data_IF_397087186243
#
_entry.id   IF_397087186243
#
_cell.length_a   1.000
_cell.length_b   1.000
_cell.length_c   1.000
_cell.angle_alpha   90.00
_cell.angle_beta   90.00
_cell.angle_gamma   90.00
#
_symmetry.space_group_name_H-M   'P 1'
#
loop_
_entity.id
_entity.type
_entity.pdbx_description
1 polymer ?
#
# COMPACT_ATOMS: atom_id res chain seq x y z
N UNK A 1 -15.20 -11.38 -56.18
CA UNK A 1 -15.37 -11.56 -54.49
C UNK A 1 -14.57 -10.27 -53.64
N UNK A 2 -15.52 -9.71 -53.44
CA UNK A 2 -14.47 -8.37 -53.05
C UNK A 2 -14.24 -8.39 -51.31
N UNK A 3 -13.01 -7.73 -51.25
CA UNK A 3 -12.00 -8.01 -50.52
C UNK A 3 -13.15 -7.62 -49.17
N UNK A 4 -14.06 -8.35 -48.32
CA UNK A 4 -14.64 -7.64 -47.04
C UNK A 4 -13.17 -7.93 -45.92
N UNK A 5 -12.74 -7.11 -45.57
CA UNK A 5 -11.96 -6.75 -44.82
C UNK A 5 -12.71 -6.69 -43.00
N UNK A 6 -13.02 -7.64 -42.37
CA UNK A 6 -12.92 -8.20 -41.48
C UNK A 6 -12.49 -7.01 -40.70
N UNK A 7 -13.89 -6.34 -39.60
CA UNK A 7 -13.45 -5.40 -38.80
C UNK A 7 -12.44 -5.95 -37.27
N UNK A 8 -11.78 -5.43 -36.95
CA UNK A 8 -10.75 -5.78 -35.89
C UNK A 8 -12.04 -5.92 -34.28
N UNK A 9 -12.56 -4.87 -34.39
CA UNK A 9 -13.50 -5.50 -33.06
C UNK A 9 -14.62 -6.69 -32.82
N UNK A 10 -14.81 -7.48 -34.96
CA UNK A 10 -15.26 -8.70 -34.51
C UNK A 10 -14.51 -9.73 -34.32
N UNK A 11 -13.15 -9.47 -34.83
CA UNK A 11 -12.22 -10.58 -34.63
C UNK A 11 -12.14 -10.46 -33.06
N UNK A 12 -11.73 -9.44 -32.30
CA UNK A 12 -11.85 -9.27 -30.76
C UNK A 12 -12.75 -10.23 -30.21
N UNK A 13 -14.36 -9.39 -30.56
CA UNK A 13 -15.07 -10.47 -29.91
C UNK A 13 -15.54 -11.60 -30.04
N UNK A 14 -15.35 -12.40 -31.49
CA UNK A 14 -14.76 -13.45 -31.36
C UNK A 14 -14.03 -14.25 -30.85
N UNK A 15 -12.78 -13.73 -30.49
CA UNK A 15 -11.72 -14.26 -29.58
C UNK A 15 -11.99 -14.34 -28.03
N UNK A 16 -12.75 -13.39 -27.94
CA UNK A 16 -13.17 -13.13 -26.29
C UNK A 16 -14.56 -14.40 -26.08
N UNK A 17 -15.38 -14.68 -27.20
CA UNK A 17 -16.25 -15.45 -26.91
C UNK A 17 -15.87 -16.99 -26.83
N UNK A 18 -14.82 -17.50 -27.99
CA UNK A 18 -13.91 -18.87 -28.11
C UNK A 18 -12.99 -18.80 -26.63
N UNK A 19 -12.68 -17.63 -25.89
CA UNK A 19 -12.29 -18.09 -24.68
C UNK A 19 -12.79 -18.18 -23.41
N UNK A 20 -14.22 -17.28 -23.93
CA UNK A 20 -14.96 -17.60 -22.60
C UNK A 20 -15.50 -19.05 -22.90
N UNK A 21 -15.62 -19.91 -24.00
CA UNK A 21 -16.25 -20.87 -24.45
C UNK A 21 -15.54 -22.14 -23.81
N UNK A 22 -14.33 -21.73 -23.85
CA UNK A 22 -12.75 -22.66 -23.75
C UNK A 22 -12.87 -22.92 -22.32
N UNK A 23 -13.25 -22.04 -21.78
CA UNK A 23 -12.82 -21.97 -20.12
C UNK A 23 -13.95 -22.88 -19.64
N UNK A 24 -14.91 -23.55 -20.05
CA UNK A 24 -16.07 -24.51 -19.42
C UNK A 24 -16.68 -24.13 -18.30
N UNK A 25 -15.39 -25.36 -17.43
CA UNK A 25 -15.45 -25.28 -15.75
C UNK A 25 -14.87 -24.23 -15.30
N UNK A 26 -14.22 -23.59 -15.71
CA UNK A 26 -13.39 -21.97 -15.05
C UNK A 26 -13.79 -20.62 -15.24
N UNK A 27 -15.14 -21.23 -16.41
CA UNK A 27 -15.51 -19.48 -16.33
C UNK A 27 -16.04 -18.96 -14.98
N UNK A 28 -16.61 -19.63 -13.81
CA UNK A 28 -17.31 -18.89 -12.68
C UNK A 28 -16.03 -18.38 -11.50
N UNK A 29 -15.10 -18.34 -12.14
CA UNK A 29 -13.97 -18.24 -10.98
C UNK A 29 -13.38 -16.89 -11.31
N UNK A 30 -14.04 -15.69 -12.86
CA UNK A 30 -13.67 -14.80 -12.89
C UNK A 30 -14.56 -14.08 -11.88
N UNK A 31 -15.74 -14.50 -12.06
CA UNK A 31 -16.66 -13.95 -10.88
C UNK A 31 -16.67 -14.04 -9.96
N UNK A 32 -16.08 -15.17 -9.10
CA UNK A 32 -15.97 -15.03 -7.97
C UNK A 32 -14.85 -14.55 -7.26
N UNK A 33 -13.70 -14.50 -7.96
CA UNK A 33 -12.92 -13.39 -7.12
C UNK A 33 -13.01 -12.11 -7.31
N UNK A 34 -14.01 -11.86 -8.63
CA UNK A 34 -14.54 -10.04 -8.27
C UNK A 34 -15.69 -10.18 -6.99
N UNK A 35 -16.33 -10.97 -6.92
CA UNK A 35 -17.16 -11.15 -5.33
C UNK A 35 -16.14 -10.59 -3.87
N UNK A 36 -15.48 -11.70 -4.52
CA UNK A 36 -14.35 -11.78 -3.14
C UNK A 36 -13.54 -10.85 -2.85
N UNK A 37 -13.00 -10.40 -3.78
CA UNK A 37 -12.14 -8.78 -4.10
C UNK A 37 -13.57 -7.91 -3.47
N UNK A 38 -14.51 -7.32 -4.36
CA UNK A 38 -15.06 -6.68 -4.09
C UNK A 38 -15.91 -6.47 -2.65
N UNK A 39 -16.31 -7.93 -1.92
CA UNK A 39 -16.81 -8.18 -0.29
C UNK A 39 -15.54 -7.54 0.52
N UNK A 40 -14.67 -7.73 0.04
CA UNK A 40 -13.55 -7.78 1.07
C UNK A 40 -13.18 -6.05 0.66
N UNK A 41 -13.11 -5.28 -0.02
CA UNK A 41 -13.23 -3.66 -0.50
C UNK A 41 -14.39 -3.01 0.48
N UNK A 42 -15.78 -3.66 -0.01
CA UNK A 42 -16.89 -2.93 1.01
C UNK A 42 -17.00 -3.07 2.48
N UNK A 43 -16.42 -4.26 3.08
CA UNK A 43 -16.13 -4.44 4.46
C UNK A 43 -14.95 -3.08 4.47
N UNK A 44 -13.47 -3.28 3.56
CA UNK A 44 -12.89 -2.27 4.19
C UNK A 44 -13.80 -0.67 4.28
N UNK A 45 -14.17 -0.44 2.99
CA UNK A 45 -14.72 0.64 3.22
C UNK A 45 -15.57 1.00 4.18
N UNK A 46 -16.31 0.38 4.38
CA UNK A 46 -17.51 0.43 5.80
C UNK A 46 -17.00 0.59 6.64
N UNK A 47 -15.80 -0.21 7.20
CA UNK A 47 -15.55 0.30 8.22
C UNK A 47 -14.55 1.43 8.59
N UNK A 48 -14.13 1.76 7.58
CA UNK A 48 -12.89 2.98 7.24
C UNK A 48 -14.56 4.27 7.65
N UNK A 49 -15.19 4.39 6.66
CA UNK A 49 -16.53 5.15 6.95
C UNK A 49 -16.83 5.39 8.60
N UNK A 50 -17.28 4.45 8.93
CA UNK A 50 -17.78 4.33 10.49
C UNK A 50 -16.89 5.29 11.07
N UNK A 51 -15.29 4.99 11.28
CA UNK A 51 -14.33 5.52 11.85
C UNK A 51 -14.22 6.95 11.88
N UNK A 52 -14.30 7.51 10.34
CA UNK A 52 -14.55 8.78 10.17
C UNK A 52 -15.86 9.68 10.32
N UNK A 53 -16.79 8.90 10.47
CA UNK A 53 -18.21 9.07 10.90
C UNK A 53 -18.01 9.73 12.25
N UNK A 54 -16.97 8.61 13.00
CA UNK A 54 -17.42 8.87 14.98
C UNK A 54 -16.51 10.32 14.85
N UNK A 55 -15.12 10.52 13.85
CA UNK A 55 -14.23 11.64 14.16
C UNK A 55 -15.01 12.91 13.87
N UNK A 56 -15.86 12.78 12.62
CA UNK A 56 -16.70 14.20 12.23
C UNK A 56 -17.83 13.90 12.92
N UNK A 57 -18.58 13.37 14.27
CA UNK A 57 -19.53 13.61 14.78
C UNK A 57 -18.67 13.92 16.04
N UNK A 58 -17.18 13.99 16.53
CA UNK A 58 -16.46 14.91 17.63
C UNK A 58 -16.23 16.36 16.85
N UNK A 59 -16.35 16.39 15.55
CA UNK A 59 -15.62 17.81 15.30
C UNK A 59 -14.47 17.74 14.62
N UNK A 60 -13.86 16.46 14.70
CA UNK A 60 -12.32 16.44 13.91
C UNK A 60 -11.81 16.47 12.51
N UNK A 61 -12.88 16.32 11.88
CA UNK A 61 -12.61 15.83 10.43
C UNK A 61 -13.58 16.60 9.43
N UNK A 62 -13.47 17.36 9.01
CA UNK A 62 -13.48 17.90 7.79
C UNK A 62 -13.56 17.59 5.65
N UNK A 63 -13.71 16.38 6.09
CA UNK A 63 -13.50 15.83 3.80
C UNK A 63 -14.74 15.29 4.01
N UNK A 64 -15.00 15.35 2.95
CA UNK A 64 -16.17 14.93 2.25
C UNK A 64 -16.33 12.97 1.95
N UNK A 65 -16.62 12.16 2.65
CA UNK A 65 -17.32 10.90 2.46
C UNK A 65 -17.55 10.67 0.32
N UNK A 66 -17.23 11.36 -0.14
CA UNK A 66 -18.08 11.45 -1.75
C UNK A 66 -17.40 10.41 -2.48
N UNK A 67 -16.03 10.01 -2.27
CA UNK A 67 -14.71 9.23 -2.84
C UNK A 67 -15.83 7.93 -2.62
N UNK A 68 -15.89 7.59 -1.04
CA UNK A 68 -15.99 6.21 -0.21
C UNK A 68 -17.76 5.84 -0.85
N UNK A 69 -18.64 6.71 -0.92
CA UNK A 69 -20.05 6.36 -1.50
C UNK A 69 -19.76 6.33 -2.91
N UNK A 70 -18.82 6.71 -3.56
CA UNK A 70 -18.80 6.58 -4.92
C UNK A 70 -18.00 4.98 -4.97
N UNK A 71 -17.30 4.48 -4.66
CA UNK A 71 -16.78 3.19 -4.79
C UNK A 71 -18.17 2.36 -4.14
N UNK A 72 -18.65 2.73 -2.81
CA UNK A 72 -19.44 1.32 -2.25
C UNK A 72 -20.88 1.78 -3.52
N UNK A 73 -21.15 2.53 -3.95
CA UNK A 73 -22.49 2.44 -5.34
C UNK A 73 -21.72 1.73 -6.40
N UNK A 74 -20.31 2.18 -7.04
CA UNK A 74 -19.87 0.84 -7.91
C UNK A 74 -19.74 -0.60 -7.42
N UNK A 75 -19.35 -0.64 -6.39
CA UNK A 75 -19.21 -2.34 -6.18
C UNK A 75 -20.62 -2.71 -5.89
N UNK A 76 -21.85 -2.11 -5.27
CA UNK A 76 -23.13 -2.35 -5.01
C UNK A 76 -23.60 -2.65 -6.47
N UNK A 77 -23.25 -2.37 -7.62
CA UNK A 77 -23.88 -2.40 -8.71
C UNK A 77 -23.35 -3.13 -9.98
N UNK A 78 -22.24 -3.28 -9.41
CA UNK A 78 -21.18 -4.47 -10.54
C UNK A 78 -20.94 -5.92 -9.74
N UNK A 79 -20.70 -5.79 -8.28
CA UNK A 79 -20.01 -6.84 -7.72
C UNK A 79 -20.82 -7.52 -6.81
N UNK A 80 -21.40 -6.81 -6.14
CA UNK A 80 -21.73 -7.55 -4.75
C UNK A 80 -23.59 -8.01 -5.15
N UNK A 81 -23.40 -9.52 -5.07
CA UNK A 81 -24.30 -9.78 -4.92
C UNK A 81 -25.88 -9.65 -4.05
N UNK A 82 -26.66 -8.33 -4.49
CA UNK A 82 -27.63 -7.71 -3.33
C UNK A 82 -28.65 -8.49 -3.99
N UNK A 83 -29.28 -9.36 -3.97
CA UNK A 83 -30.10 -10.14 -4.42
C UNK A 83 -31.18 -9.76 -3.72
N UNK A 84 -30.89 -9.43 -2.19
CA UNK A 84 -32.32 -9.58 -0.65
C UNK A 84 -31.65 -8.49 0.13
N UNK A 85 -31.28 -7.22 -0.22
CA UNK A 85 -31.35 -6.01 1.15
C UNK A 85 -31.59 -4.68 0.38
N UNK A 86 -31.39 -4.38 -0.51
CA UNK A 86 -31.67 -3.13 -1.21
C UNK A 86 -32.67 -2.93 -1.77
N UNK A 87 -33.75 -4.04 -2.14
CA UNK A 87 -34.84 -3.87 -3.80
C UNK A 87 -35.47 -4.86 -3.58
N UNK A 88 -36.40 -4.52 -2.07
CA UNK A 88 -37.60 -5.34 -1.91
C UNK A 88 -38.83 -4.79 -2.42
N UNK A 89 -39.04 -3.37 -2.96
CA UNK A 89 -39.97 -2.55 -3.61
C UNK A 89 -40.22 -3.03 -4.77
N UNK A 90 -39.04 -3.15 -5.27
CA UNK A 90 -38.87 -2.89 -7.19
C UNK A 90 -38.41 -4.29 -7.43
N UNK A 91 -39.46 -4.89 -8.59
CA UNK A 91 -39.34 -6.90 -9.22
C UNK A 91 -38.32 -6.35 -10.56
N UNK A 92 -38.26 -4.93 -11.09
CA UNK A 92 -37.59 -4.40 -12.35
C UNK A 92 -36.33 -4.38 -11.68
N UNK A 93 -35.34 -3.86 -10.72
CA UNK A 93 -34.25 -3.71 -10.25
C UNK A 93 -33.65 -5.23 -9.83
N UNK A 94 -34.34 -6.25 -9.27
CA UNK A 94 -34.39 -7.76 -9.22
C UNK A 94 -33.87 -8.44 -10.30
N UNK A 95 -34.64 -7.88 -11.60
CA UNK A 95 -34.46 -8.89 -12.79
C UNK A 95 -33.37 -8.41 -13.51
N UNK A 96 -32.84 -7.01 -13.23
CA UNK A 96 -31.74 -6.40 -14.10
C UNK A 96 -30.23 -6.91 -12.82
N UNK A 97 -30.69 -7.00 -11.65
CA UNK A 97 -29.49 -7.88 -11.07
C UNK A 97 -28.75 -9.13 -11.45
N UNK A 98 -30.17 -9.87 -11.41
CA UNK A 98 -29.97 -11.93 -11.83
C UNK A 98 -29.24 -11.73 -13.21
N UNK A 99 -29.70 -10.28 -14.05
CA UNK A 99 -29.09 -10.51 -15.44
C UNK A 99 -28.18 -10.11 -15.25
N UNK A 100 -27.22 -9.14 -15.01
CA UNK A 100 -26.17 -8.86 -14.57
C UNK A 100 -25.49 -9.80 -13.87
N UNK A 101 -25.51 -10.19 -13.42
CA UNK A 101 -25.08 -11.25 -11.92
C UNK A 101 -24.41 -12.74 -13.39
N UNK A 102 -25.63 -13.33 -13.77
CA UNK A 102 -25.72 -13.56 -14.68
C UNK A 102 -24.68 -13.95 -16.41
N UNK A 103 -24.50 -12.50 -16.77
CA UNK A 103 -24.03 -11.81 -17.49
C UNK A 103 -22.38 -11.81 -17.02
N UNK A 104 -22.07 -11.79 -15.63
CA UNK A 104 -20.97 -11.75 -15.62
C UNK A 104 -20.34 -13.25 -14.97
N UNK A 105 -21.18 -14.08 -14.53
CA UNK A 105 -20.84 -15.64 -14.25
C UNK A 105 -20.41 -16.24 -15.76
N UNK A 106 -20.12 -15.67 -16.89
CA UNK A 106 -20.43 -15.92 -18.33
C UNK A 106 -19.04 -15.24 -18.82
N UNK A 107 -18.93 -14.11 -18.01
CA UNK A 107 -17.91 -13.19 -19.04
C UNK A 107 -16.52 -12.61 -18.21
N UNK A 108 -15.48 -13.41 -17.71
CA UNK A 108 -14.51 -13.87 -16.87
C UNK A 108 -13.80 -12.71 -17.32
N UNK A 109 -13.09 -11.84 -18.76
CA UNK A 109 -12.74 -11.17 -19.31
C UNK A 109 -13.47 -9.65 -18.53
N UNK A 110 -14.71 -9.49 -18.66
CA UNK A 110 -15.41 -8.22 -18.50
C UNK A 110 -14.90 -8.27 -16.47
N UNK A 111 -14.97 -9.59 -16.07
CA UNK A 111 -15.22 -9.55 -14.45
C UNK A 111 -13.56 -9.33 -14.31
N UNK A 112 -12.36 -9.03 -14.70
CA UNK A 112 -11.02 -8.78 -14.81
C UNK A 112 -11.36 -7.61 -15.14
N UNK A 113 -12.21 -6.94 -15.75
CA UNK A 113 -11.97 -5.18 -15.93
C UNK A 113 -12.19 -4.84 -14.68
N UNK A 114 -13.67 -5.03 -14.61
CA UNK A 114 -13.95 -4.72 -12.95
C UNK A 114 -13.15 -4.96 -11.78
N UNK A 115 -12.47 -6.22 -11.38
CA UNK A 115 -11.46 -6.17 -10.63
C UNK A 115 -10.09 -5.39 -10.63
N UNK A 116 -9.92 -4.98 -11.55
CA UNK A 116 -8.76 -4.10 -11.85
C UNK A 116 -9.40 -2.86 -11.22
N UNK A 117 -10.39 -2.42 -11.59
CA UNK A 117 -11.45 -0.91 -11.49
C UNK A 117 -10.94 -0.88 -10.12
N UNK A 118 -11.90 -2.31 -9.44
CA UNK A 118 -11.51 -2.21 -7.44
C UNK A 118 -10.73 -1.73 -6.81
N UNK A 119 -9.66 -2.56 -7.87
CA UNK A 119 -8.23 -2.50 -7.17
C UNK A 119 -7.38 -1.30 -7.10
N UNK A 120 -7.69 -0.44 -8.37
CA UNK A 120 -6.90 0.87 -8.94
C UNK A 120 -8.00 2.00 -7.96
N UNK A 121 -9.20 2.02 -7.40
CA UNK A 121 -9.78 3.07 -6.82
C UNK A 121 -9.17 2.62 -5.61
N UNK A 122 -9.26 1.32 -4.84
CA UNK A 122 -8.67 1.17 -3.33
C UNK A 122 -7.35 1.84 -3.15
N UNK A 123 -6.64 1.22 -4.07
CA UNK A 123 -5.07 1.01 -4.11
C UNK A 123 -4.82 2.80 -4.13
N UNK A 124 -5.12 3.10 -4.76
CA UNK A 124 -4.85 4.74 -5.42
C UNK A 124 -4.93 6.00 -3.80
N UNK A 125 -6.39 5.38 -3.23
CA UNK A 125 -7.03 5.87 -2.06
C UNK A 125 -6.59 5.35 -1.16
N UNK A 126 -5.80 4.36 -0.60
CA UNK A 126 -6.05 3.14 0.54
C UNK A 126 -4.62 4.04 0.66
N UNK A 127 -3.74 4.34 -0.60
CA UNK A 127 -2.34 5.39 -0.20
C UNK A 127 -2.47 6.74 0.04
N UNK A 128 -3.47 7.39 -0.49
CA UNK A 128 -3.95 8.70 -0.15
C UNK A 128 -4.23 9.26 0.90
N UNK A 129 -5.14 7.99 1.73
CA UNK A 129 -5.60 8.13 2.94
C UNK A 129 -4.00 8.34 4.00
N UNK A 130 -3.56 6.58 3.66
CA UNK A 130 -2.25 6.44 4.37
C UNK A 130 -1.31 7.20 4.52
N UNK A 131 -0.91 8.56 3.63
CA UNK A 131 -0.17 9.59 3.15
C UNK A 131 -0.48 10.90 3.68
N UNK A 132 -1.85 11.21 4.03
CA UNK A 132 -2.60 11.74 4.46
C UNK A 132 -2.26 12.26 5.99
N UNK A 133 -2.38 10.94 6.72
CA UNK A 133 -2.39 10.46 8.34
C UNK A 133 -1.18 10.19 8.23
N UNK A 134 0.06 9.54 7.42
CA UNK A 134 1.05 9.30 7.47
C UNK A 134 1.61 7.84 8.52
N UNK A 135 0.68 7.02 8.90
CA UNK A 135 0.78 6.46 10.13
C UNK A 135 1.20 4.97 10.08
N UNK A 136 1.26 4.74 8.17
CA UNK A 136 2.32 3.43 8.14
C UNK A 136 3.46 3.78 8.04
N UNK A 137 3.91 5.36 7.83
CA UNK A 137 5.61 5.09 7.83
C UNK A 137 5.67 5.25 9.46
N UNK A 138 4.84 6.27 10.32
CA UNK A 138 5.56 6.12 11.38
C UNK A 138 5.71 5.05 12.14
N UNK A 139 4.44 3.76 11.79
CA UNK A 139 4.19 2.55 12.04
C UNK A 139 5.58 1.94 11.76
N UNK A 140 5.57 1.51 10.63
CA UNK A 140 7.48 1.39 10.44
C UNK A 140 8.38 1.58 10.68
N UNK A 141 8.46 3.16 10.92
CA UNK A 141 9.66 3.48 11.50
C UNK A 141 9.92 2.94 13.35
N UNK A 142 8.51 2.85 13.49
CA UNK A 142 8.99 2.67 15.16
C UNK A 142 9.49 0.70 15.20
N UNK A 143 8.40 -0.13 14.33
CA UNK A 143 8.97 -1.15 14.05
C UNK A 143 10.16 -1.29 13.61
N UNK A 144 10.75 -0.54 12.87
CA UNK A 144 12.67 -0.76 12.49
C UNK A 144 13.09 -0.49 13.38
N UNK A 145 12.98 0.73 14.32
CA UNK A 145 13.20 1.12 15.61
C UNK A 145 13.34 -0.28 16.63
N UNK A 146 12.56 -0.80 16.80
CA UNK A 146 12.43 -1.96 17.99
C UNK A 146 13.00 -2.99 16.96
N UNK A 147 12.82 -3.41 16.13
CA UNK A 147 13.87 -4.59 15.76
C UNK A 147 15.40 -4.12 15.72
N UNK A 148 15.63 -3.06 15.64
CA UNK A 148 16.91 -3.36 15.15
C UNK A 148 17.74 -3.18 17.18
N UNK A 149 17.03 -2.44 18.01
CA UNK A 149 16.93 -2.41 19.14
C UNK A 149 16.10 -3.86 20.17
N UNK A 150 16.41 -4.68 19.57
CA UNK A 150 15.80 -5.95 19.86
C UNK A 150 14.85 -6.17 20.73
N UNK A 151 13.85 -5.42 20.37
CA UNK A 151 12.66 -5.44 21.86
C UNK A 151 11.78 -5.94 21.25
N UNK A 152 11.88 -6.73 19.74
CA UNK A 152 10.73 -7.70 19.60
C UNK A 152 10.98 -9.04 19.91
N UNK A 153 12.40 -9.47 20.19
CA UNK A 153 12.52 -10.46 20.86
C UNK A 153 12.85 -10.63 21.88
N UNK A 154 11.92 -11.40 22.76
CA UNK A 154 11.89 -11.98 23.94
C UNK A 154 13.15 -12.67 24.16
N UNK A 155 14.03 -12.43 25.54
CA UNK A 155 15.47 -12.96 25.32
C UNK A 155 15.35 -14.31 26.66
N UNK A 156 14.00 -14.03 27.20
CA UNK A 156 13.44 -15.40 27.74
C UNK A 156 12.01 -15.70 27.94
N UNK A 157 10.98 -16.90 27.05
CA UNK A 157 10.17 -17.47 27.18
C UNK A 157 10.13 -17.29 28.80
N UNK A 158 9.03 -17.35 29.63
CA UNK A 158 8.87 -17.00 30.94
C UNK A 158 9.12 -18.61 31.73
N UNK A 159 8.62 -19.68 30.50
CA UNK A 159 8.66 -21.42 30.56
C UNK A 159 10.12 -21.97 30.30
N UNK A 160 11.31 -21.71 29.78
CA UNK A 160 11.92 -21.99 29.05
C UNK A 160 12.04 -22.38 27.34
N UNK A 161 10.43 -22.07 26.83
CA UNK A 161 10.34 -21.93 25.66
C UNK A 161 11.42 -21.20 24.78
N UNK A 162 11.91 -21.23 23.62
CA UNK A 162 12.71 -20.91 22.66
C UNK A 162 12.32 -19.25 22.42
N UNK A 163 12.96 -18.49 22.39
CA UNK A 163 12.96 -16.93 21.96
C UNK A 163 12.10 -17.05 20.54
N UNK A 164 10.71 -15.74 21.50
CA UNK A 164 9.97 -15.69 20.34
C UNK A 164 10.37 -14.34 20.29
N UNK A 165 10.89 -14.41 18.65
CA UNK A 165 10.83 -13.19 17.74
C UNK A 165 9.40 -13.06 16.97
N UNK A 166 8.79 -11.64 17.57
CA UNK A 166 7.66 -11.17 17.00
C UNK A 166 7.79 -10.15 15.48
N UNK A 167 7.79 -11.42 14.66
CA UNK A 167 7.68 -10.17 12.96
C UNK A 167 5.96 -9.87 12.90
N UNK A 168 6.56 -8.88 12.41
CA UNK A 168 5.28 -8.34 11.82
C UNK A 168 5.26 -8.04 10.02
N UNK A 169 4.23 -9.57 10.18
CA UNK A 169 4.88 -9.62 8.52
C UNK A 169 4.18 -8.76 7.39
N UNK A 170 2.75 -8.10 7.96
CA UNK A 170 2.16 -7.14 7.17
C UNK A 170 3.01 -6.02 6.72
N UNK A 171 3.69 -5.53 7.52
CA UNK A 171 4.72 -4.07 7.36
C UNK A 171 6.31 -5.06 7.10
N UNK A 172 6.76 -5.82 7.46
CA UNK A 172 8.03 -6.07 6.86
C UNK A 172 7.84 -6.63 4.76
N UNK A 173 6.37 -7.23 4.58
CA UNK A 173 5.78 -6.75 3.58
C UNK A 173 5.94 -5.84 2.94
N UNK A 174 5.04 -4.79 3.35
CA UNK A 174 5.23 -3.23 2.58
C UNK A 174 6.78 -2.48 2.65
N UNK A 175 7.66 -3.05 3.55
CA UNK A 175 8.93 -2.30 3.70
C UNK A 175 9.66 -2.54 1.99
N UNK A 176 9.27 -4.06 1.90
CA UNK A 176 10.27 -5.20 1.20
C UNK A 176 9.33 -4.51 -0.24
N UNK A 177 8.35 -4.29 0.03
CA UNK A 177 7.15 -3.85 -1.43
C UNK A 177 7.97 -2.42 -2.37
N UNK A 178 7.98 -1.40 -0.85
CA UNK A 178 8.70 -0.17 -1.73
C UNK A 178 10.16 -0.37 -1.35
N UNK A 179 10.47 -1.44 -1.07
CA UNK A 179 12.39 -0.98 -0.73
C UNK A 179 12.86 0.13 -0.01
N UNK A 180 14.03 -0.18 0.91
CA UNK A 180 14.36 0.57 1.67
C UNK A 180 14.74 2.10 1.40
N UNK A 181 15.10 2.34 0.10
CA UNK A 181 15.64 4.01 -0.10
C UNK A 181 14.07 4.59 -0.54
N UNK A 182 12.87 3.86 -0.59
CA UNK A 182 11.55 5.04 -0.72
C UNK A 182 10.89 4.82 0.28
N UNK A 183 10.56 3.74 0.97
CA UNK A 183 10.01 3.71 2.33
C UNK A 183 10.73 4.89 3.73
N UNK A 184 11.78 4.39 3.74
CA UNK A 184 12.88 5.39 4.56
C UNK A 184 13.53 6.76 3.80
N UNK A 185 13.98 7.56 4.70
CA UNK A 185 14.06 8.69 4.40
C UNK A 185 15.65 8.03 3.94
N UNK A 186 16.47 7.63 3.03
CA UNK A 186 17.67 7.09 2.66
C UNK A 186 17.59 5.59 3.18
N UNK A 187 19.02 5.27 3.93
CA UNK A 187 19.01 3.96 4.39
C UNK A 187 18.32 3.55 5.67
N UNK A 188 17.99 2.23 5.90
CA UNK A 188 17.04 1.74 7.02
C UNK A 188 18.07 2.91 8.07
N UNK A 189 17.23 3.27 9.10
CA UNK A 189 17.82 3.59 10.45
C UNK A 189 18.97 2.90 11.46
N UNK A 190 19.95 3.12 11.79
CA UNK A 190 20.69 2.20 12.62
C UNK A 190 21.03 2.37 14.13
N UNK A 191 20.34 3.30 14.30
CA UNK A 191 20.57 3.96 16.01
C UNK A 191 19.66 4.95 16.77
N UNK A 192 19.34 5.31 17.35
CA UNK A 192 18.52 6.26 18.01
C UNK A 192 18.64 7.58 17.84
N UNK A 193 19.91 8.17 17.10
CA UNK A 193 20.21 9.57 16.81
C UNK A 193 19.27 9.61 14.96
N UNK A 194 19.75 8.48 14.68
CA UNK A 194 19.12 8.40 13.15
C UNK A 194 17.80 8.28 12.80
N UNK A 195 16.91 7.62 14.17
CA UNK A 195 15.62 7.27 14.03
C UNK A 195 14.90 9.14 14.13
N UNK A 196 15.47 9.65 15.56
CA UNK A 196 14.59 10.91 15.21
C UNK A 196 14.77 11.76 14.47
N UNK A 197 16.13 11.44 13.69
CA UNK A 197 16.63 12.31 12.44
C UNK A 197 15.69 12.20 11.42
N UNK A 198 15.19 10.80 10.73
CA UNK A 198 14.84 10.11 9.88
C UNK A 198 13.13 10.72 9.69
N UNK A 199 12.63 10.45 11.50
CA UNK A 199 10.94 10.76 11.90
C UNK A 199 10.99 11.90 11.29
N UNK A 200 11.91 13.13 11.74
CA UNK A 200 11.79 14.41 11.89
C UNK A 200 11.93 14.69 10.25
N UNK A 201 12.47 14.31 9.43
CA UNK A 201 12.08 14.70 8.01
C UNK A 201 11.24 14.05 7.29
N UNK A 202 11.09 12.71 7.78
CA UNK A 202 9.41 12.75 7.32
C UNK A 202 8.16 13.45 7.27
N UNK A 203 8.62 14.18 8.72
CA UNK A 203 7.41 15.27 8.89
C UNK A 203 7.69 16.33 8.34
N UNK A 204 8.60 16.36 7.50
CA UNK A 204 8.93 17.78 6.63
C UNK A 204 9.97 19.14 7.20
N UNK A 205 10.44 18.76 8.31
CA UNK A 205 11.82 19.08 8.77
C UNK A 205 13.26 19.50 7.73
N UNK A 206 13.88 20.15 7.81
CA UNK A 206 14.92 20.63 7.20
C UNK A 206 16.21 19.94 7.40
N UNK A 207 16.77 19.11 6.43
CA UNK A 207 18.35 18.47 7.06
C UNK A 207 19.01 19.42 7.38
N UNK A 208 19.02 21.17 7.06
CA UNK A 208 19.52 21.74 7.70
C UNK A 208 19.94 21.94 9.13
N UNK A 209 18.51 21.35 9.78
CA UNK A 209 18.35 21.76 11.42
C UNK A 209 19.11 20.62 12.05
N UNK A 210 19.96 19.81 11.16
CA UNK A 210 20.86 18.42 11.78
C UNK A 210 22.35 18.73 11.57
N UNK A 211 22.61 19.71 10.73
CA UNK A 211 24.13 20.36 10.46
C UNK A 211 24.86 20.39 12.37
N UNK A 212 25.89 20.19 12.08
CA UNK A 212 26.87 20.28 13.37
C UNK A 212 27.48 21.73 13.39
N UNK A 213 26.78 22.61 12.73
CA UNK A 213 27.59 24.18 12.86
C UNK A 213 26.27 25.36 12.84
N UNK A 214 25.25 24.67 13.35
CA UNK A 214 24.02 25.18 13.20
C UNK A 214 23.87 26.81 14.52
N UNK A 215 23.83 28.15 13.99
CA UNK A 215 23.14 28.69 14.51
C UNK A 215 21.98 28.50 15.51
N UNK A 216 21.57 28.86 16.92
CA UNK A 216 20.48 28.48 17.37
C UNK A 216 19.27 29.71 17.03
N UNK A 217 18.81 29.08 16.09
CA UNK A 217 17.20 29.99 15.16
C UNK A 217 16.12 28.79 15.64
N UNK A 218 14.91 29.32 14.39
CA UNK A 218 13.59 28.10 14.96
C UNK A 218 14.12 27.03 13.84
N UNK A 219 13.60 25.71 14.27
CA UNK A 219 13.20 24.78 13.31
C UNK A 219 13.03 25.23 11.70
N UNK A 220 13.59 24.65 10.66
CA UNK A 220 13.07 25.03 9.46
C UNK A 220 12.51 23.90 8.84
N UNK A 221 11.56 24.60 8.09
CA UNK A 221 10.83 23.48 7.33
C UNK A 221 10.95 22.98 6.20
N UNK A 222 11.48 22.56 5.49
CA UNK A 222 11.59 21.36 4.15
C UNK A 222 10.36 22.08 3.08
N UNK A 223 10.22 21.83 1.87
CA UNK A 223 9.09 22.04 1.22
C UNK A 223 8.19 20.67 0.79
N UNK A 224 8.84 19.77 1.35
CA UNK A 224 8.27 18.37 1.01
C UNK A 224 8.33 16.55 1.81
N UNK A 225 7.14 16.77 2.61
CA UNK A 225 7.17 15.57 3.88
C UNK A 225 7.43 14.04 2.30
N UNK A 226 8.16 13.12 3.20
CA UNK A 226 7.97 11.96 2.42
C UNK A 226 6.54 11.72 2.50
N UNK A 227 6.41 11.17 1.49
CA UNK A 227 5.20 10.55 1.13
C UNK A 227 5.36 9.00 0.67
N UNK A 228 4.58 7.52 0.61
CA UNK A 228 4.67 6.69 0.10
C UNK A 228 4.54 7.31 -1.17
N UNK A 229 4.88 6.70 -2.25
CA UNK A 229 4.29 6.65 -4.05
C UNK A 229 3.70 5.03 -4.21
N UNK A 230 2.89 5.63 -5.42
CA UNK A 230 1.74 4.80 -5.60
C UNK A 230 2.20 3.78 -6.49
N UNK A 231 2.41 2.57 -6.48
CA UNK A 231 2.84 1.59 -6.46
C UNK A 231 2.08 0.56 -7.89
N UNK A 232 2.65 0.35 -9.17
CA UNK A 232 1.65 -0.52 -9.86
C UNK A 232 1.45 1.13 -11.38
N UNK A 233 2.50 1.48 -11.25
CA UNK A 233 3.05 2.09 -12.47
C UNK A 233 2.06 2.02 -13.89
N UNK A 234 2.25 0.96 -14.43
CA UNK A 234 1.83 0.31 -15.75
C UNK A 234 0.40 0.33 -15.22
N UNK A 235 0.05 -0.57 -14.48
CA UNK A 235 -1.59 -0.38 -14.19
C UNK A 235 -2.59 0.50 -14.17
N UNK A 236 -1.79 1.74 -13.55
CA UNK A 236 -2.39 3.03 -12.86
C UNK A 236 -2.44 3.77 -14.11
N UNK A 237 -1.39 3.34 -15.52
CA UNK A 237 -1.98 3.94 -16.62
C UNK A 237 -3.09 4.13 -17.04
N UNK A 238 -3.71 2.54 -16.77
CA UNK A 238 -5.41 2.54 -17.15
C UNK A 238 -6.50 3.17 -16.13
N UNK A 239 -6.15 3.73 -15.53
CA UNK A 239 -6.83 4.02 -14.27
C UNK A 239 -8.06 5.01 -14.84
N UNK A 240 -7.53 5.51 -15.82
CA UNK A 240 -8.62 7.32 -16.77
C UNK A 240 -9.81 6.29 -17.41
N UNK A 241 -8.77 5.23 -18.01
CA UNK A 241 -9.95 4.28 -19.17
C UNK A 241 -11.08 3.26 -18.39
N UNK A 242 -10.54 2.77 -17.31
CA UNK A 242 -11.47 1.80 -16.28
C UNK A 242 -12.42 2.32 -15.46
N UNK A 243 -11.66 4.17 -15.07
CA UNK A 243 -12.36 4.87 -13.86
C UNK A 243 -14.11 5.71 -15.03
N UNK A 244 -13.44 6.41 -15.76
CA UNK A 244 -14.12 7.20 -16.32
C UNK A 244 -14.81 6.75 -17.85
N UNK A 245 -16.34 6.84 -17.63
CA UNK A 245 -17.27 5.59 -19.02
C UNK A 245 -16.75 6.62 -20.18
N UNK A 246 -16.11 7.92 -20.42
CA UNK A 246 -15.99 8.35 -21.77
C UNK A 246 -14.29 8.80 -22.32
N UNK A 247 -13.90 8.37 -20.65
CA UNK A 247 -11.73 8.48 -20.92
C UNK A 247 -11.18 8.09 -22.16
N UNK A 248 -10.64 9.03 -23.01
CA UNK A 248 -9.55 8.52 -24.12
C UNK A 248 -8.41 8.72 -23.30
N UNK A 249 -7.66 7.47 -23.40
CA UNK A 249 -6.18 7.39 -23.29
C UNK A 249 -5.38 7.09 -24.59
N UNK A 250 -4.30 7.88 -25.23
CA UNK A 250 -3.58 7.84 -26.02
C UNK A 250 -2.22 7.30 -25.27
N UNK A 251 -1.52 6.03 -26.03
CA UNK A 251 -0.15 6.19 -24.88
C UNK A 251 0.81 7.25 -25.74
N UNK A 252 2.06 7.57 -24.98
CA UNK A 252 2.73 8.18 -25.70
C UNK A 252 4.14 7.10 -25.74
N UNK A 253 5.43 7.34 -25.98
CA UNK A 253 6.71 7.08 -26.25
C UNK A 253 6.77 6.87 -24.48
N UNK A 254 6.95 7.75 -23.78
CA UNK A 254 7.10 7.70 -22.22
C UNK A 254 6.36 6.35 -21.94
N UNK A 255 5.34 6.46 -21.83
CA UNK A 255 4.31 5.45 -21.37
C UNK A 255 4.86 3.91 -21.94
N UNK A 256 5.28 3.64 -22.99
CA UNK A 256 5.39 2.55 -24.04
C UNK A 256 7.54 2.39 -22.94
N UNK A 257 7.81 2.90 -23.15
CA UNK A 257 9.24 2.74 -22.27
C UNK A 257 9.02 2.62 -20.57
N UNK A 258 7.95 3.02 -20.17
CA UNK A 258 7.91 2.76 -18.63
C UNK A 258 7.49 1.24 -18.50
N UNK A 259 6.79 0.94 -19.23
CA UNK A 259 6.03 -0.48 -19.67
C UNK A 259 7.73 -1.76 -20.05
N UNK A 260 8.11 -1.07 -20.79
CA UNK A 260 9.32 -2.12 -21.10
C UNK A 260 10.52 -2.32 -20.19
N UNK A 261 10.70 -0.77 -18.96
CA UNK A 261 11.37 -0.80 -18.01
C UNK A 261 10.96 -1.96 -17.17
N UNK A 262 9.11 -1.80 -16.72
CA UNK A 262 8.93 -2.89 -15.94
C UNK A 262 8.99 -3.95 -16.20
N UNK A 263 8.65 -4.48 -17.17
CA UNK A 263 8.70 -5.88 -18.21
C UNK A 263 10.47 -6.72 -17.71
N UNK A 264 10.83 -5.66 -18.26
CA UNK A 264 12.61 -6.09 -17.87
C UNK A 264 12.92 -6.13 -16.83
N UNK A 265 12.82 -5.62 -15.75
CA UNK A 265 12.74 -5.55 -14.29
C UNK A 265 12.24 -7.03 -13.48
N UNK A 266 11.07 -7.35 -14.11
CA UNK A 266 10.24 -8.90 -13.63
C UNK A 266 10.97 -9.66 -14.62
N UNK A 267 11.68 -9.90 -16.02
CA UNK A 267 12.28 -10.67 -16.73
C UNK A 267 13.75 -11.26 -15.88
N UNK A 268 14.73 -10.14 -15.75
CA UNK A 268 15.71 -10.11 -15.05
C UNK A 268 15.49 -10.92 -13.65
N UNK A 269 14.75 -10.74 -12.70
CA UNK A 269 13.95 -11.27 -11.50
C UNK A 269 14.19 -12.98 -11.48
N UNK A 270 13.29 -13.31 -12.59
CA UNK A 270 13.06 -14.74 -13.13
C UNK A 270 14.01 -15.03 -13.44
N UNK A 271 15.49 -14.39 -13.85
CA UNK A 271 16.44 -15.27 -14.42
C UNK A 271 17.99 -15.49 -13.29
N UNK A 272 17.55 -14.03 -11.94
CA UNK A 272 18.00 -14.21 -10.84
C UNK A 272 18.01 -15.48 -10.28
N UNK A 273 16.46 -15.61 -9.81
CA UNK A 273 15.98 -16.80 -9.09
C UNK A 273 16.13 -18.50 -9.72
N UNK A 274 16.21 -18.40 -11.16
CA UNK A 274 16.34 -19.80 -11.82
C UNK A 274 18.01 -20.35 -11.33
N UNK A 275 19.06 -19.16 -11.57
CA UNK A 275 20.36 -19.32 -11.44
C UNK A 275 20.39 -20.23 -9.58
N UNK A 276 19.63 -19.61 -9.16
CA UNK A 276 19.63 -19.85 -7.22
C UNK A 276 18.58 -21.48 -7.33
N UNK A 277 17.51 -21.61 -7.95
CA UNK A 277 17.22 -22.93 -8.16
C UNK A 277 17.57 -24.37 -9.03
N UNK A 278 18.42 -23.98 -9.78
CA UNK A 278 19.69 -25.03 -10.11
C UNK A 278 20.07 -26.01 -8.69
N UNK A 279 19.66 -25.82 -7.35
CA UNK A 279 20.22 -26.29 -6.54
C UNK A 279 19.16 -27.12 -5.90
N UNK A 280 17.72 -27.10 -5.87
CA UNK A 280 16.80 -28.10 -5.65
C UNK A 280 15.59 -27.52 -6.77
N UNK A 281 15.16 -29.14 -7.30
CA UNK A 281 14.08 -28.80 -8.09
C UNK A 281 12.94 -29.31 -7.47
N UNK A 282 12.03 -28.23 -7.37
CA UNK A 282 10.39 -28.88 -7.38
C UNK A 282 9.39 -27.46 -8.33
N UNK A 283 8.77 -27.50 -8.49
CA UNK A 283 7.24 -27.12 -9.15
C UNK A 283 7.58 -25.59 -9.78
N UNK A 284 7.54 -25.36 -10.91
CA UNK A 284 7.68 -23.59 -11.35
C UNK A 284 6.25 -23.23 -11.33
N UNK A 285 6.10 -22.21 -9.85
CA UNK A 285 5.31 -21.25 -9.72
C UNK A 285 6.06 -20.08 -9.54
N UNK A 286 5.23 -18.69 -10.35
CA UNK A 286 6.18 -17.50 -9.87
C UNK A 286 5.83 -16.85 -8.79
N UNK A 287 7.43 -16.76 -8.49
CA UNK A 287 7.76 -15.82 -7.24
C UNK A 287 7.76 -14.47 -7.49
N UNK A 288 7.29 -13.52 -6.78
CA UNK A 288 6.90 -12.42 -6.34
C UNK A 288 8.51 -11.50 -5.58
N UNK A 289 9.32 -11.41 -6.31
CA UNK A 289 10.43 -10.08 -5.62
C UNK A 289 10.04 -8.93 -6.13
N UNK A 290 9.50 -7.88 -5.43
CA UNK A 290 9.40 -6.66 -6.02
C UNK A 290 11.28 -6.12 -6.05
N UNK A 291 11.87 -5.59 -7.10
CA UNK A 291 12.84 -5.22 -7.22
C UNK A 291 12.34 -3.38 -7.84
N UNK A 292 13.08 -2.62 -7.37
CA UNK A 292 12.79 -1.50 -7.71
C UNK A 292 14.04 -0.95 -8.46
N UNK A 293 14.03 0.08 -9.01
CA UNK A 293 15.48 0.51 -9.86
C UNK A 293 15.18 2.04 -8.15
N UNK A 294 16.42 1.66 -8.11
CA UNK A 294 17.28 2.63 -7.26
C UNK A 294 17.25 4.09 -8.03
N UNK A 295 16.50 5.07 -7.78
CA UNK A 295 15.84 6.67 -8.07
C UNK A 295 17.55 7.06 -8.48
N UNK A 296 18.64 6.79 -7.21
CA UNK A 296 19.49 7.56 -7.34
C UNK A 296 20.83 7.09 -8.57
N UNK A 297 20.80 6.25 -8.77
CA UNK A 297 21.49 5.01 -9.81
C UNK A 297 21.31 5.54 -11.52
N UNK A 298 19.89 6.22 -11.90
CA UNK A 298 19.96 6.57 -13.37
C UNK A 298 18.49 7.17 -13.53
N UNK A 299 19.08 8.02 -12.92
CA UNK A 299 18.42 9.68 -13.79
C UNK A 299 19.51 10.18 -14.50
N UNK A 300 19.86 9.12 -14.96
CA UNK A 300 20.76 9.73 -16.93
C UNK A 300 19.12 10.07 -17.19
N UNK A 301 18.90 11.89 -17.60
CA UNK A 301 18.46 12.16 -18.27
C UNK A 301 18.51 11.65 -19.48
N UNK A 302 17.77 10.72 -19.96
CA UNK A 302 17.44 9.93 -21.62
C UNK A 302 17.25 11.15 -21.96
N UNK A 303 18.09 11.85 -22.85
CA UNK A 303 17.52 12.90 -23.78
C UNK A 303 16.50 12.57 -24.58
N UNK A 304 15.18 13.07 -24.92
CA UNK A 304 13.84 13.30 -25.77
C UNK A 304 15.03 12.36 -26.97
N UNK A 305 16.15 12.94 -28.03
CA UNK A 305 16.41 12.17 -28.77
C UNK A 305 17.41 10.85 -29.06
N UNK A 306 17.65 10.35 -27.48
CA UNK A 306 18.06 8.87 -27.57
C UNK A 306 17.10 7.66 -27.54
N UNK A 307 15.67 8.00 -26.80
CA UNK A 307 14.77 7.01 -26.65
C UNK A 307 14.45 6.91 -27.81
N UNK A 308 14.57 7.44 -29.01
CA UNK A 308 14.15 7.45 -30.35
C UNK A 308 14.58 5.88 -31.43
N UNK A 309 15.83 6.28 -30.57
CA UNK A 309 16.94 4.74 -31.89
C UNK A 309 16.77 3.27 -31.52
N UNK A 310 15.82 2.85 -30.59
CA UNK A 310 16.28 1.46 -30.38
C UNK A 310 14.38 0.68 -30.25
N UNK A 311 13.87 1.31 -30.67
CA UNK A 311 12.36 0.97 -30.81
C UNK A 311 11.97 -0.08 -32.00
N UNK A 312 13.02 -1.07 -32.02
CA UNK A 312 12.53 -2.36 -32.59
C UNK A 312 11.34 -3.29 -31.43
N UNK A 313 10.14 -2.98 -31.42
CA UNK A 313 9.09 -3.56 -30.82
C UNK A 313 8.20 -3.67 -31.75
N UNK A 314 7.84 -5.11 -31.77
CA UNK A 314 6.66 -5.48 -32.51
C UNK A 314 5.56 -5.11 -31.45
N UNK A 315 3.90 -4.94 -32.22
CA UNK A 315 2.64 -4.81 -31.59
C UNK A 315 2.94 -5.91 -30.83
N UNK A 316 3.14 -7.55 -31.45
CA UNK A 316 2.57 -8.84 -30.45
C UNK A 316 3.98 -8.64 -29.16
N UNK A 317 5.01 -7.92 -29.17
CA UNK A 317 6.05 -8.18 -28.28
C UNK A 317 4.95 -7.27 -27.25
N UNK A 318 5.61 -5.94 -27.74
CA UNK A 318 4.83 -4.42 -26.64
C UNK A 318 3.32 -5.77 -26.25
N UNK A 319 2.60 -5.97 -26.30
CA UNK A 319 1.63 -6.84 -26.01
C UNK A 319 2.02 -7.61 -24.83
N UNK A 320 3.08 -9.02 -25.24
CA UNK A 320 3.46 -9.33 -24.52
C UNK A 320 4.33 -8.66 -23.18
N UNK A 321 5.41 -7.81 -23.24
CA UNK A 321 5.85 -6.98 -22.44
C UNK A 321 4.80 -6.15 -21.08
N UNK A 322 3.57 -5.64 -21.95
CA UNK A 322 2.66 -5.10 -21.08
C UNK A 322 1.90 -5.91 -19.86
N UNK A 323 1.46 -7.41 -20.75
CA UNK A 323 1.04 -8.25 -20.16
C UNK A 323 2.04 -8.73 -18.80
N UNK A 324 3.17 -8.97 -19.12
CA UNK A 324 4.27 -8.91 -18.14
C UNK A 324 4.02 -8.30 -17.28
N UNK A 325 3.98 -6.83 -17.47
CA UNK A 325 4.41 -5.76 -16.36
C UNK A 325 3.17 -5.84 -15.63
N UNK A 326 1.84 -6.12 -16.25
CA UNK A 326 0.37 -6.22 -15.32
C UNK A 326 0.61 -6.63 -14.83
N UNK A 327 0.80 -8.16 -14.72
CA UNK A 327 0.98 -9.47 -14.26
C UNK A 327 1.72 -8.95 -12.72
N UNK A 328 2.98 -8.41 -13.03
CA UNK A 328 4.16 -8.42 -12.04
C UNK A 328 3.43 -7.04 -10.74
N UNK A 329 2.76 -6.21 -11.04
CA UNK A 329 1.94 -5.15 -10.41
C UNK A 329 0.75 -6.18 -9.77
N UNK A 330 0.11 -6.93 -9.84
CA UNK A 330 -0.75 -7.82 -9.32
C UNK A 330 -0.62 -7.67 -7.74
N UNK A 331 0.64 -7.97 -6.77
CA UNK A 331 0.16 -7.84 -5.80
C UNK A 331 0.30 -6.22 -5.02
N UNK A 332 1.50 -5.56 -5.78
CA UNK A 332 1.63 -3.83 -5.71
C UNK A 332 -0.55 -3.24 -5.59
N UNK A 333 -1.03 -3.73 -6.53
CA UNK A 333 -2.32 -3.43 -6.46
C UNK A 333 -3.17 -4.00 -5.63
N UNK A 334 -3.31 -5.65 -5.16
CA UNK A 334 -4.32 -6.01 -4.46
C UNK A 334 -3.71 -5.92 -3.00
N UNK A 335 -2.82 -5.59 -2.61
CA UNK A 335 -2.77 -4.84 -1.17
C UNK A 335 -3.81 -3.74 -0.43
N UNK A 336 -4.34 -4.02 0.51
CA UNK A 336 -5.30 -3.53 0.82
C UNK A 336 -5.04 -2.58 1.98
N UNK A 337 -4.25 -1.05 1.42
CA UNK A 337 -3.55 -0.08 1.83
C UNK A 337 -4.58 0.38 2.65
N UNK A 338 -5.80 0.62 2.87
CA UNK A 338 -6.87 1.43 3.67
C UNK A 338 -6.82 0.20 4.84
N UNK A 339 -6.76 -1.11 4.53
CA UNK A 339 -7.08 -1.82 6.13
C UNK A 339 -6.04 -1.36 6.51
N UNK A 340 -5.02 -2.13 6.03
CA UNK A 340 -3.46 -1.60 6.43
C UNK A 340 -3.12 -0.30 7.50
N UNK A 341 -3.73 0.49 6.74
CA UNK A 341 -3.88 2.65 7.36
C UNK A 341 -4.02 2.36 8.71
N UNK A 342 -5.59 1.31 8.63
CA UNK A 342 -6.54 1.31 9.91
C UNK A 342 -5.63 0.86 10.90
N UNK A 343 -4.81 -0.67 10.82
CA UNK A 343 -4.58 -1.05 11.71
C UNK A 343 -3.37 -0.57 12.23
N UNK A 344 -2.53 0.35 11.16
CA UNK A 344 -1.26 1.34 11.83
C UNK A 344 -2.07 2.58 12.82
N UNK A 345 -3.03 2.52 12.49
CA UNK A 345 -3.76 3.89 13.33
C UNK A 345 -4.30 3.27 14.63
N UNK A 346 -4.54 2.30 14.42
CA UNK A 346 -5.17 1.73 16.16
C UNK A 346 -4.02 1.37 17.36
N UNK A 347 -3.12 0.45 16.17
CA UNK A 347 -1.55 0.72 17.03
C UNK A 347 -1.16 1.87 17.61
N UNK A 348 -0.79 3.14 17.26
CA UNK A 348 -0.92 4.43 16.96
C UNK A 348 -1.82 4.74 18.06
N UNK A 349 -3.22 4.65 18.26
CA UNK A 349 -4.05 5.09 19.50
C UNK A 349 -3.41 4.67 20.54
N UNK A 350 -3.63 2.71 20.41
CA UNK A 350 -2.79 2.13 21.60
C UNK A 350 -1.62 2.78 22.68
N UNK A 351 -0.68 3.37 21.40
CA UNK A 351 0.53 3.41 22.31
C UNK A 351 0.49 5.13 22.65
N UNK A 352 -0.90 5.43 22.09
CA UNK A 352 -0.54 7.06 22.85
C UNK A 352 -1.72 6.88 23.58
N UNK A 353 -2.28 6.39 23.79
CA UNK A 353 -2.82 5.62 25.37
C UNK A 353 -1.88 5.06 26.33
N UNK A 354 -0.91 4.04 26.06
CA UNK A 354 -0.38 3.70 26.90
C UNK A 354 0.51 4.51 27.83
N UNK A 355 1.08 5.35 26.66
CA UNK A 355 1.91 6.71 26.96
C UNK A 355 1.50 8.09 27.57
N UNK A 356 0.16 8.36 27.45
CA UNK A 356 -0.56 9.38 27.57
C UNK A 356 0.10 10.04 29.17
N UNK A 357 0.24 9.48 30.32
CA UNK A 357 0.72 9.61 31.42
C UNK A 357 2.31 10.67 31.44
N UNK A 358 3.08 10.41 30.71
CA UNK A 358 4.69 10.32 30.19
C UNK A 358 4.48 11.40 29.09
N UNK A 359 3.12 11.36 28.05
CA UNK A 359 3.25 12.39 27.23
C UNK A 359 2.55 14.05 27.87
N UNK A 360 1.54 13.74 28.90
CA UNK A 360 1.41 14.86 29.52
C UNK A 360 2.08 15.21 30.52
N UNK A 361 3.29 14.52 31.46
CA UNK A 361 4.27 15.13 31.50
C UNK A 361 5.43 15.52 30.97
N UNK A 362 5.52 15.28 29.50
CA UNK A 362 6.27 16.49 28.88
C UNK A 362 5.72 18.00 28.27
N UNK A 363 4.32 17.64 28.57
CA UNK A 363 3.82 18.83 27.79
C UNK A 363 2.91 18.78 26.91
N UNK A 364 2.85 16.91 26.30
CA UNK A 364 2.29 17.57 24.67
C UNK A 364 0.94 17.13 24.86
N UNK A 365 0.49 17.44 25.82
CA UNK A 365 -0.89 17.51 25.83
C UNK A 365 -1.62 18.07 24.69
N UNK A 366 -1.71 19.25 24.53
CA UNK A 366 -2.46 19.55 23.32
C UNK A 366 -1.99 19.21 22.13
N UNK A 367 -0.91 18.59 21.50
CA UNK A 367 -0.84 18.04 20.49
C UNK A 367 -1.34 16.67 19.79
N UNK A 368 -1.54 15.90 20.55
CA UNK A 368 -2.42 14.89 20.47
C UNK A 368 -3.92 14.21 20.62
N UNK A 369 -4.13 15.20 21.92
CA UNK A 369 -5.64 15.38 22.17
C UNK A 369 -6.55 16.26 20.91
N UNK A 370 -6.02 17.00 20.39
CA UNK A 370 -6.76 17.90 19.39
C UNK A 370 -6.79 17.42 17.86
N UNK A 371 -6.16 16.86 17.35
CA UNK A 371 -6.26 16.07 16.14
C UNK A 371 -5.20 15.10 15.88
N UNK A 372 -6.20 14.30 15.33
CA UNK A 372 -5.54 12.83 15.15
C UNK A 372 -4.20 12.54 13.78
N UNK A 373 -4.29 13.73 13.27
CA UNK A 373 -3.04 14.13 12.17
C UNK A 373 -1.85 14.35 13.28
N UNK A 374 -2.01 14.13 14.43
CA UNK A 374 -1.05 14.22 15.39
C UNK A 374 -0.61 13.19 16.08
N UNK A 375 -0.82 11.77 15.73
CA UNK A 375 -0.51 10.78 15.80
C UNK A 375 1.10 10.65 16.04
N UNK A 376 1.40 10.77 14.75
CA UNK A 376 2.63 10.90 13.94
C UNK A 376 3.44 11.53 14.40
N UNK A 377 3.36 12.30 15.77
CA UNK A 377 4.45 13.43 16.45
C UNK A 377 4.19 12.19 17.80
N UNK A 378 3.31 11.84 18.58
CA UNK A 378 4.04 10.48 19.43
C UNK A 378 5.16 9.71 18.79
N UNK A 379 5.03 9.08 17.74
CA UNK A 379 6.58 8.32 17.57
C UNK A 379 7.55 9.56 17.55
N UNK A 380 7.62 10.27 17.18
CA UNK A 380 8.74 11.76 17.68
C UNK A 380 9.11 11.77 18.98
N UNK A 381 8.21 11.71 19.72
CA UNK A 381 8.49 11.83 21.05
C UNK A 381 9.52 10.29 21.69
N UNK A 382 8.41 9.15 21.37
CA UNK A 382 9.20 8.25 21.58
C UNK A 382 10.93 8.34 21.17
N UNK A 383 11.34 8.92 20.22
CA UNK A 383 12.73 8.85 19.85
C UNK A 383 13.01 9.77 20.36
N UNK A 384 12.56 10.89 20.55
CA UNK A 384 13.44 12.06 21.03
C UNK A 384 13.65 11.61 22.62
N UNK A 385 12.98 10.85 23.09
CA UNK A 385 13.39 10.27 24.59
C UNK A 385 14.68 9.15 24.34
N UNK A 386 14.69 8.12 23.40
CA UNK A 386 15.54 7.24 22.90
C UNK A 386 16.99 8.07 22.90
N UNK A 387 17.05 9.54 22.29
CA UNK A 387 18.06 10.04 22.40
C UNK A 387 19.08 11.00 23.00
N UNK A 388 20.22 11.27 23.29
CA UNK A 388 21.11 12.46 23.81
C UNK A 388 20.67 13.27 23.11
N UNK A 389 20.43 13.44 21.97
CA UNK A 389 20.88 14.53 20.62
C UNK A 389 19.93 15.71 21.26
N UNK A 390 21.01 17.16 21.30
CA UNK A 390 20.40 18.55 21.69
C UNK A 390 19.32 18.72 20.74
N UNK A 391 18.06 18.97 21.35
CA UNK A 391 17.08 20.20 20.51
C UNK A 391 17.12 20.65 19.20
N UNK A 392 16.12 20.08 18.63
CA UNK A 392 15.26 20.40 17.64
C UNK A 392 14.18 21.96 18.32
N UNK A 393 14.90 23.07 18.14
CA UNK A 393 14.18 24.12 18.36
C UNK A 393 12.57 23.89 17.75
N UNK A 394 11.77 24.06 18.93
CA UNK A 394 10.04 23.70 18.45
C UNK A 394 9.54 22.63 19.09
N UNK A 395 10.89 21.16 19.56
CA UNK A 395 10.61 20.07 19.94
C UNK A 395 11.61 20.27 21.24
N UNK A 396 11.34 21.61 21.82
CA UNK A 396 11.93 21.48 23.23
C UNK A 396 11.96 20.08 24.52
N UNK A 397 13.25 20.09 24.71
CA UNK A 397 12.87 19.01 26.00
C UNK A 397 12.03 18.81 26.83
N UNK A 398 10.63 18.42 26.64
CA UNK A 398 9.75 18.47 27.92
C UNK A 398 10.64 18.69 29.24
N UNK A 399 10.58 19.76 29.97
CA UNK A 399 11.65 19.97 31.12
C UNK A 399 11.50 19.19 32.77
N UNK A 400 10.36 18.16 32.52
CA UNK A 400 10.38 16.91 33.05
C UNK A 400 10.43 15.81 33.13
N UNK A 401 10.68 15.35 31.32
CA UNK A 401 11.09 14.12 31.62
C UNK A 401 12.11 13.28 31.90
N UNK A 402 11.86 12.07 32.37
CA UNK A 402 12.47 11.40 33.48
C UNK A 402 13.94 10.72 32.18
N UNK A 403 14.87 10.57 32.65
CA UNK A 403 16.33 10.11 31.84
C UNK A 403 15.71 8.60 31.50
N UNK A 404 14.54 8.21 31.23
CA UNK A 404 14.23 7.10 31.05
C UNK A 404 13.87 6.38 29.58
N UNK A 405 14.60 7.08 28.80
CA UNK A 405 14.59 6.60 27.24
C UNK A 405 13.84 5.22 26.86
N UNK A 406 14.48 3.98 27.53
CA UNK A 406 14.08 2.65 27.69
C UNK A 406 12.73 2.47 28.14
N UNK A 407 11.96 3.20 28.71
CA UNK A 407 10.65 2.99 29.39
C UNK A 407 9.50 3.38 28.47
N UNK A 408 9.64 4.69 27.62
CA UNK A 408 8.21 4.50 26.62
C UNK A 408 8.92 3.67 25.17
N UNK A 409 9.88 3.25 24.86
CA UNK A 409 9.98 2.10 23.61
C UNK A 409 9.75 1.12 23.98
N UNK A 410 9.95 0.88 25.82
CA UNK A 410 9.77 -0.76 26.39
C UNK A 410 8.03 -0.68 26.09
N UNK A 411 7.29 0.15 26.78
CA UNK A 411 6.07 -0.06 27.10
C UNK A 411 5.42 0.29 25.07
N UNK A 412 5.76 0.97 24.48
CA UNK A 412 5.47 1.24 22.88
C UNK A 412 5.40 -0.41 22.31
N UNK A 413 6.78 -1.35 22.57
CA UNK A 413 7.11 -2.41 22.18
C UNK A 413 6.12 -3.91 22.68
N UNK A 414 5.52 -3.23 24.30
CA UNK A 414 4.52 -4.47 24.29
C UNK A 414 3.57 -4.43 23.70
N UNK A 415 3.12 -2.86 23.30
CA UNK A 415 1.71 -2.67 22.37
C UNK A 415 2.19 -3.27 21.13
N UNK A 416 3.00 -3.15 20.84
CA UNK A 416 3.27 -3.27 19.23
C UNK A 416 3.58 -5.12 19.15
N UNK A 417 4.22 -5.74 20.03
CA UNK A 417 4.09 -7.25 20.07
C UNK A 417 2.16 -7.41 20.58
N UNK A 418 1.58 -7.24 21.38
CA UNK A 418 0.39 -7.22 21.73
C UNK A 418 -0.18 -7.17 20.10
N UNK A 419 0.08 -6.51 19.41
CA UNK A 419 -0.87 -6.00 18.28
C UNK A 419 -0.62 -6.83 16.65
N UNK A 420 0.88 -7.75 16.90
CA UNK A 420 1.55 -7.80 15.94
C UNK A 420 0.42 -9.52 16.00
N UNK A 421 0.76 -9.78 17.36
CA UNK A 421 -0.23 -11.23 17.37
C UNK A 421 -1.21 -11.27 17.15
N UNK A 422 -2.39 -10.32 16.95
CA UNK A 422 -3.74 -10.13 16.53
C UNK A 422 -3.69 -9.96 15.12
N UNK A 423 -3.08 -9.04 14.64
CA UNK A 423 -3.39 -8.45 13.36
C UNK A 423 -1.64 -7.95 12.40
N UNK A 424 -0.89 -8.85 12.58
CA UNK A 424 0.36 -8.72 11.94
C UNK A 424 0.80 -9.29 10.59
N UNK A 425 -0.08 -10.70 10.33
CA UNK A 425 -0.15 -11.28 9.47
C UNK A 425 -1.43 -11.43 8.35
N UNK A 426 -2.73 -10.20 8.27
CA UNK A 426 -3.82 -10.03 8.01
C UNK A 426 -3.97 -10.29 7.03
N UNK A 427 -3.31 -9.14 6.19
CA UNK A 427 -3.03 -8.78 5.10
C UNK A 427 -2.41 -9.29 4.06
N UNK A 428 -1.20 -9.92 4.38
CA UNK A 428 -0.46 -11.09 3.51
C UNK A 428 -1.21 -12.23 3.47
N UNK A 429 -1.95 -12.89 4.25
CA UNK A 429 -3.01 -13.84 4.14
C UNK A 429 -3.73 -13.61 3.42
N UNK A 430 -4.42 -12.33 3.33
CA UNK A 430 -5.54 -12.13 2.39
C UNK A 430 -4.99 -12.19 0.87
N UNK A 431 -3.77 -11.89 0.97
CA UNK A 431 -2.97 -11.81 -0.60
C UNK A 431 -2.88 -13.42 -0.98
N UNK A 432 -2.58 -14.42 -0.08
CA UNK A 432 -2.39 -15.82 -0.02
C UNK A 432 -3.95 -16.61 -0.74
N UNK A 433 -4.88 -16.16 0.04
CA UNK A 433 -6.13 -16.38 0.23
C UNK A 433 -6.92 -16.11 -0.96
N UNK A 434 -6.49 -14.99 -1.78
CA UNK A 434 -6.42 -14.58 -3.04
C UNK A 434 -5.80 -14.95 -4.10
N UNK A 435 -5.08 -16.30 -3.76
CA UNK A 435 -4.37 -17.16 -4.54
C UNK A 435 -3.02 -16.06 -5.55
N UNK A 436 -2.58 -15.23 -4.03
CA UNK A 436 -0.95 -14.77 -4.71
C UNK A 436 -0.36 -14.88 -3.72
N UNK A 437 0.76 -15.67 -4.26
CA UNK A 437 2.24 -15.74 -3.45
C UNK A 437 2.86 -14.49 -3.21
N UNK A 438 3.30 -14.67 -1.93
CA UNK A 438 4.06 -13.38 -1.21
C UNK A 438 4.51 -14.26 -0.43
N UNK A 439 6.31 -14.02 -1.01
CA UNK A 439 7.39 -14.18 0.06
C UNK A 439 7.63 -12.64 1.41
N UNK A 440 8.04 -12.87 2.44
CA UNK A 440 7.56 -12.37 3.78
C UNK A 440 9.49 -11.78 4.15
#
# INVERSE_FOLDING_TARGET
MSDRKIPVWYLFAANAYLICRRLDQRIEFGFKALQNAANSAATTIHEEAKLRGQANAMGREQKSDEFLDFITYDLRNWALDDSSSAYEDNLSDQKTAVRRAAFLAINPIFCGLLLLRIRILLHDEGVGVANEWSTIHHAGYLYSAMRQEKLLSTALGSNGSAAVDHKWTDMGFVIKLYGDTRFFYGERPRGPEEYFKQISLTLGYSVTNFASHRRKSQAQHSKQPKVLDRLAPVSLMFRELVVSPNARRYFNLIDIQKILEKARLCSDANESEALADTATGEDASLEYVPKHADDRANTQKLSRGQAYKDFDCTPVQLLTELRTAIHSERIELAFDFLRFHRSCRTLLLDITRELKPELEAAGARGMYEQCELHLPITVGYIFITATDVGHLPGLSRAKTWPKNSLLAMLKAARVVQEEISKTGDVEVKALEEGGLEVDV
#
